data_IF_664721404784
#
_entry.id   IF_664721404784
#
_cell.length_a   1.000
_cell.length_b   1.000
_cell.length_c   1.000
_cell.angle_alpha   90.00
_cell.angle_beta   90.00
_cell.angle_gamma   90.00
#
_symmetry.space_group_name_H-M   'P 1'
#
loop_
_entity.id
_entity.type
_entity.pdbx_description
1 polymer ?
#
# COMPACT_ATOMS: atom_id res chain seq x y z
N UNK A 1 -15.00 -4.30 -22.62
CA UNK A 1 -14.69 -4.64 -24.46
C UNK A 1 -15.89 -5.72 -24.97
N UNK A 2 -16.61 -5.50 -25.54
CA UNK A 2 -17.47 -6.46 -26.26
C UNK A 2 -16.86 -7.38 -27.27
N UNK A 3 -16.01 -8.04 -27.13
CA UNK A 3 -15.55 -8.95 -28.34
C UNK A 3 -16.47 -9.34 -28.94
N UNK A 4 -15.76 -8.78 -30.31
CA UNK A 4 -16.93 -8.52 -31.47
C UNK A 4 -16.98 -10.57 -31.87
N UNK A 5 -17.96 -11.26 -31.17
CA UNK A 5 -17.63 -12.66 -31.36
C UNK A 5 -18.00 -12.77 -33.07
N UNK A 6 -17.08 -13.82 -33.71
CA UNK A 6 -16.91 -14.29 -34.78
C UNK A 6 -17.99 -15.03 -35.19
N UNK A 7 -19.07 -14.45 -36.00
CA UNK A 7 -20.35 -15.43 -36.40
C UNK A 7 -20.19 -16.22 -37.66
N UNK A 8 -19.63 -17.72 -37.62
CA UNK A 8 -19.50 -18.09 -38.92
C UNK A 8 -21.17 -18.23 -40.07
N UNK A 9 -22.12 -17.79 -39.74
CA UNK A 9 -23.06 -18.29 -40.67
C UNK A 9 -23.13 -16.64 -41.09
N UNK A 10 -23.00 -15.62 -40.94
CA UNK A 10 -22.69 -14.14 -41.30
C UNK A 10 -21.56 -14.15 -41.89
N UNK A 11 -20.37 -15.00 -41.85
CA UNK A 11 -19.39 -14.88 -43.06
C UNK A 11 -20.14 -16.08 -43.53
N UNK A 12 -20.29 -16.88 -44.08
CA UNK A 12 -20.67 -17.75 -45.03
C UNK A 12 -21.27 -16.94 -45.72
N UNK A 13 -22.72 -16.57 -45.36
CA UNK A 13 -23.70 -15.56 -46.09
C UNK A 13 -22.77 -14.49 -47.20
N UNK A 14 -21.78 -13.54 -46.58
CA UNK A 14 -21.32 -12.87 -46.94
C UNK A 14 -20.11 -13.00 -48.31
N UNK A 15 -19.72 -14.80 -48.07
CA UNK A 15 -18.49 -15.20 -49.10
C UNK A 15 -19.77 -15.78 -50.31
N UNK A 16 -21.17 -16.41 -49.88
CA UNK A 16 -22.23 -16.36 -51.03
C UNK A 16 -22.31 -15.10 -51.68
N UNK A 17 -22.61 -14.30 -50.89
CA UNK A 17 -23.35 -13.17 -51.36
C UNK A 17 -21.65 -12.61 -52.70
N UNK A 18 -20.67 -12.73 -52.28
CA UNK A 18 -19.46 -12.31 -53.24
C UNK A 18 -19.34 -13.25 -54.19
N UNK A 19 -20.63 -14.18 -54.87
CA UNK A 19 -20.32 -15.23 -55.80
C UNK A 19 -19.82 -16.26 -55.36
N UNK A 20 -19.10 -17.11 -54.22
CA UNK A 20 -18.75 -17.93 -53.56
C UNK A 20 -19.73 -19.13 -53.29
N UNK A 21 -19.72 -20.78 -54.16
CA UNK A 21 -20.80 -21.46 -53.86
C UNK A 21 -20.74 -21.81 -52.15
N UNK A 22 -21.93 -22.11 -52.05
CA UNK A 22 -22.23 -22.56 -50.66
C UNK A 22 -21.43 -23.40 -49.97
N UNK A 23 -21.13 -24.84 -50.58
CA UNK A 23 -20.23 -25.88 -50.31
C UNK A 23 -18.87 -25.08 -49.60
N UNK A 24 -18.44 -24.32 -50.55
CA UNK A 24 -17.32 -23.68 -50.44
C UNK A 24 -17.29 -22.66 -49.37
N UNK A 25 -18.10 -21.62 -49.33
CA UNK A 25 -18.39 -20.81 -48.23
C UNK A 25 -18.66 -21.26 -46.80
N UNK A 26 -19.08 -22.38 -46.76
CA UNK A 26 -19.49 -22.84 -45.38
C UNK A 26 -18.08 -23.70 -45.16
N UNK A 27 -17.07 -23.98 -46.01
CA UNK A 27 -15.46 -24.57 -45.57
C UNK A 27 -14.73 -23.58 -45.42
N UNK A 28 -15.12 -22.43 -45.91
CA UNK A 28 -14.28 -21.35 -45.66
C UNK A 28 -14.79 -20.78 -44.15
N UNK A 29 -15.74 -20.38 -43.87
CA UNK A 29 -16.49 -20.29 -42.47
C UNK A 29 -16.38 -21.39 -41.48
N UNK A 30 -15.80 -22.21 -41.76
CA UNK A 30 -15.37 -23.64 -40.72
C UNK A 30 -14.09 -23.37 -40.05
N UNK A 31 -13.23 -23.08 -41.57
CA UNK A 31 -11.80 -23.16 -41.56
C UNK A 31 -11.05 -21.84 -40.74
N UNK A 32 -11.94 -20.69 -40.92
CA UNK A 32 -11.52 -19.66 -40.29
C UNK A 32 -12.00 -19.27 -39.03
N UNK A 33 -13.12 -20.40 -38.64
CA UNK A 33 -13.79 -20.46 -37.22
C UNK A 33 -12.69 -21.09 -36.18
N UNK A 34 -11.62 -22.18 -36.76
CA UNK A 34 -11.28 -23.07 -36.59
C UNK A 34 -10.03 -22.46 -35.88
N UNK A 35 -9.18 -21.76 -37.17
CA UNK A 35 -8.43 -20.85 -37.04
C UNK A 35 -8.18 -19.65 -35.91
N UNK A 36 -9.79 -19.26 -35.77
CA UNK A 36 -9.71 -18.05 -35.05
C UNK A 36 -10.01 -18.82 -33.44
N UNK A 37 -11.24 -20.31 -33.61
CA UNK A 37 -10.47 -20.13 -31.80
C UNK A 37 -8.95 -21.04 -31.44
N UNK A 38 -8.26 -21.70 -32.16
CA UNK A 38 -6.62 -21.39 -32.13
C UNK A 38 -6.14 -20.77 -31.74
N UNK A 39 -6.39 -19.51 -32.23
CA UNK A 39 -5.27 -18.42 -32.59
C UNK A 39 -6.05 -17.57 -30.68
N UNK A 40 -7.59 -17.67 -30.94
CA UNK A 40 -7.83 -16.91 -29.31
C UNK A 40 -7.37 -17.56 -28.10
N UNK A 41 -7.10 -18.94 -28.34
CA UNK A 41 -6.52 -19.70 -27.16
C UNK A 41 -5.13 -19.57 -27.26
N UNK A 42 -4.43 -18.89 -28.41
CA UNK A 42 -3.09 -18.29 -28.23
C UNK A 42 -2.64 -16.95 -27.79
N UNK A 43 -3.70 -16.02 -28.17
CA UNK A 43 -3.99 -14.99 -28.17
C UNK A 43 -4.29 -14.19 -26.62
N UNK A 44 -3.51 -13.92 -25.31
CA UNK A 44 -3.52 -14.16 -24.57
C UNK A 44 -3.69 -15.64 -23.61
N UNK A 45 -2.83 -16.26 -23.60
CA UNK A 45 -2.75 -17.56 -22.75
C UNK A 45 -3.30 -17.19 -21.79
N UNK A 46 -4.18 -17.77 -21.28
CA UNK A 46 -4.73 -17.18 -20.07
C UNK A 46 -3.33 -17.19 -18.38
N UNK A 47 -2.58 -18.91 -18.71
CA UNK A 47 -1.70 -19.03 -18.31
C UNK A 47 -0.54 -17.78 -18.19
N UNK A 48 -0.01 -17.43 -19.25
CA UNK A 48 0.64 -16.31 -19.62
C UNK A 48 0.30 -14.99 -18.43
N UNK A 49 -0.93 -14.30 -18.59
CA UNK A 49 -1.06 -13.47 -17.57
C UNK A 49 -0.94 -14.22 -16.48
N UNK A 50 -1.74 -15.06 -15.70
CA UNK A 50 -1.92 -15.86 -14.61
C UNK A 50 -0.25 -16.05 -14.16
N UNK A 51 0.63 -16.14 -14.65
CA UNK A 51 1.94 -15.93 -14.39
C UNK A 51 2.44 -14.32 -13.53
N UNK A 52 2.04 -13.97 -15.10
CA UNK A 52 2.46 -12.43 -14.91
C UNK A 52 2.04 -11.19 -13.75
N UNK A 53 0.54 -11.92 -13.45
CA UNK A 53 0.13 -11.04 -12.06
C UNK A 53 0.55 -11.58 -10.75
N UNK A 54 0.59 -13.39 -11.23
CA UNK A 54 1.43 -13.82 -9.78
C UNK A 54 2.54 -13.25 -9.26
N UNK A 55 3.67 -13.02 -10.11
CA UNK A 55 4.72 -12.23 -10.14
C UNK A 55 4.36 -10.58 -10.32
N UNK A 56 3.20 -10.32 -10.38
CA UNK A 56 2.71 -8.68 -9.54
C UNK A 56 2.64 -8.97 -8.50
N UNK A 57 1.60 -9.97 -8.10
CA UNK A 57 1.42 -9.61 -6.92
C UNK A 57 2.29 -10.00 -5.13
N UNK A 58 3.49 -11.06 -5.57
CA UNK A 58 4.46 -11.30 -4.88
C UNK A 58 5.50 -9.91 -4.77
N UNK A 59 5.71 -9.67 -6.51
CA UNK A 59 6.87 -8.25 -5.97
C UNK A 59 5.93 -6.80 -5.39
N UNK A 60 4.36 -6.75 -5.27
CA UNK A 60 3.60 -6.01 -4.67
C UNK A 60 4.06 -6.20 -3.14
N UNK A 61 3.27 -7.84 -2.70
CA UNK A 61 4.01 -7.68 -0.87
C UNK A 61 4.63 -7.61 -0.57
N UNK A 62 6.02 -7.96 -1.45
CA UNK A 62 7.62 -8.10 -0.40
C UNK A 62 8.36 -6.67 -1.04
N UNK A 63 7.35 -5.86 -1.50
CA UNK A 63 7.92 -3.91 -1.48
C UNK A 63 6.88 -3.67 -0.41
N UNK A 64 5.69 -3.93 -0.34
CA UNK A 64 4.68 -3.24 0.76
C UNK A 64 5.73 -3.81 1.96
N UNK A 65 5.71 -4.92 2.09
CA UNK A 65 6.39 -5.67 3.36
C UNK A 65 7.32 -4.79 3.58
N UNK A 66 8.26 -4.46 2.99
CA UNK A 66 9.93 -4.14 3.30
C UNK A 66 9.70 -2.17 3.57
N UNK A 67 8.53 -1.73 2.93
CA UNK A 67 8.36 -0.36 3.61
C UNK A 67 7.62 -0.32 4.70
N UNK A 68 6.82 -1.09 5.21
CA UNK A 68 5.85 -1.31 6.12
C UNK A 68 6.85 -1.72 7.61
N UNK A 69 8.07 -2.94 7.26
CA UNK A 69 9.03 -2.77 8.36
C UNK A 69 10.11 -1.47 8.56
N UNK A 70 9.84 -0.95 7.35
CA UNK A 70 10.91 0.36 7.64
C UNK A 70 10.39 1.68 8.52
N UNK A 71 9.41 1.67 8.18
CA UNK A 71 8.13 2.42 9.04
C UNK A 71 8.03 1.82 10.76
N UNK A 72 8.17 0.50 11.06
CA UNK A 72 7.85 -0.09 12.05
C UNK A 72 9.38 0.37 13.15
N UNK A 73 10.73 0.42 11.89
CA UNK A 73 12.00 1.03 12.97
C UNK A 73 12.44 2.17 12.76
N UNK A 74 11.23 3.17 12.24
CA UNK A 74 11.70 4.46 12.59
C UNK A 74 10.20 5.32 13.76
N UNK A 75 9.30 4.40 13.75
CA UNK A 75 8.29 4.49 14.94
C UNK A 75 9.04 4.22 16.62
N UNK A 76 10.24 2.64 16.46
CA UNK A 76 10.86 2.41 17.27
C UNK A 76 11.68 3.33 17.75
N UNK A 77 12.53 4.34 16.82
CA UNK A 77 13.65 5.24 17.16
C UNK A 77 12.62 6.52 17.87
N UNK A 78 11.54 6.92 17.35
CA UNK A 78 10.98 7.88 17.57
C UNK A 78 10.45 7.25 18.99
N UNK A 79 10.02 6.07 19.64
CA UNK A 79 9.67 5.62 20.72
C UNK A 79 10.91 5.81 21.79
N UNK A 80 11.98 5.37 21.20
CA UNK A 80 13.42 5.35 21.88
C UNK A 80 13.75 7.14 22.19
N UNK A 81 13.34 8.37 21.49
CA UNK A 81 13.57 9.43 21.75
C UNK A 81 12.31 9.71 22.61
N UNK A 82 11.55 9.81 22.82
CA UNK A 82 10.26 10.46 23.43
C UNK A 82 10.65 9.55 24.77
N UNK A 83 11.13 8.35 25.05
CA UNK A 83 11.71 7.79 26.73
C UNK A 83 12.84 8.63 27.08
N UNK A 84 14.00 9.17 26.14
CA UNK A 84 14.65 10.13 26.76
C UNK A 84 14.42 11.26 26.70
N UNK A 85 13.44 11.95 26.13
CA UNK A 85 12.90 13.26 26.89
C UNK A 85 12.18 12.99 27.62
N UNK A 86 11.21 12.17 28.03
CA UNK A 86 10.51 11.74 29.45
C UNK A 86 12.03 11.77 30.92
N UNK A 87 12.76 11.09 30.56
CA UNK A 87 13.30 11.12 31.53
C UNK A 87 14.12 12.46 32.06
N UNK A 88 14.82 13.31 30.33
CA UNK A 88 14.67 15.03 30.98
C UNK A 88 13.70 15.60 31.20
N UNK A 89 12.83 15.35 31.13
CA UNK A 89 11.98 16.00 31.89
C UNK A 89 11.95 15.75 33.77
N UNK A 90 11.85 14.48 33.87
CA UNK A 90 12.13 13.98 35.05
C UNK A 90 13.26 14.24 36.36
N UNK A 91 14.33 14.58 35.79
CA UNK A 91 15.41 15.21 36.38
C UNK A 91 15.17 16.88 35.89
N UNK A 92 14.41 17.72 35.52
CA UNK A 92 14.20 19.05 35.04
C UNK A 92 13.16 19.24 36.70
N UNK A 93 11.98 18.34 36.80
CA UNK A 93 11.38 18.04 38.14
C UNK A 93 11.86 17.96 39.34
N UNK A 94 12.83 17.23 38.85
CA UNK A 94 13.73 16.78 40.34
C UNK A 94 14.89 18.24 40.93
N UNK A 95 15.06 18.91 39.69
CA UNK A 95 16.01 19.89 40.15
C UNK A 95 14.85 21.21 40.29
N UNK A 96 13.49 21.27 39.79
CA UNK A 96 12.90 22.75 40.36
C UNK A 96 12.41 21.83 41.85
N UNK A 97 12.15 20.67 42.02
CA UNK A 97 11.78 20.45 43.36
C UNK A 97 12.62 20.74 44.62
N UNK A 98 14.01 20.40 44.32
CA UNK A 98 15.00 21.07 45.05
C UNK A 98 15.02 22.77 45.39
N UNK A 99 15.36 23.13 43.85
CA UNK A 99 14.67 25.00 44.32
C UNK A 99 14.05 25.15 45.28
N UNK A 100 12.54 24.95 44.59
CA UNK A 100 11.44 25.03 45.58
C UNK A 100 11.54 25.09 47.17
N UNK A 101 12.28 23.93 46.93
CA UNK A 101 12.23 23.25 49.10
C UNK A 101 13.55 24.56 49.68
N UNK A 102 14.40 24.86 48.58
CA UNK A 102 15.20 25.48 49.22
C UNK A 102 15.14 27.04 49.66
N UNK A 103 14.13 27.42 48.26
CA UNK A 103 13.30 29.25 48.22
C UNK A 103 12.43 28.62 49.78
N UNK A 104 11.74 27.86 49.75
CA UNK A 104 11.10 27.64 51.22
C UNK A 104 11.92 28.08 51.90
N UNK A 105 12.54 27.14 52.30
CA UNK A 105 14.08 27.47 53.87
C UNK A 105 14.50 29.12 54.03
N UNK A 106 14.66 29.62 52.73
CA UNK A 106 15.13 30.95 52.95
C UNK A 106 14.10 31.61 53.29
N UNK A 107 12.69 31.47 52.88
CA UNK A 107 11.57 32.71 53.10
C UNK A 107 10.86 32.47 54.85
N UNK A 108 11.93 31.30 54.84
CA UNK A 108 11.14 30.98 56.50
C UNK A 108 12.24 31.74 57.00
N UNK A 109 13.17 31.66 56.74
CA UNK A 109 15.03 32.05 57.20
C UNK A 109 14.81 33.42 57.23
N UNK A 110 14.40 34.28 56.08
CA UNK A 110 13.84 35.81 56.56
C UNK A 110 12.97 36.31 56.57
N UNK A 111 11.53 35.08 56.66
CA UNK A 111 10.63 35.93 57.11
C UNK A 111 10.08 36.29 59.00
N UNK A 112 10.73 34.87 59.45
CA UNK A 112 11.25 34.60 60.99
C UNK A 112 11.89 35.88 61.75
N UNK A 113 12.93 36.58 61.44
CA UNK A 113 14.22 37.69 62.19
C UNK A 113 13.02 38.88 61.59
N UNK A 114 12.42 39.24 60.40
CA UNK A 114 11.51 40.27 60.07
C UNK A 114 10.51 40.66 61.01
N UNK A 115 9.84 39.42 61.03
CA UNK A 115 8.53 39.74 61.61
C UNK A 115 8.77 39.65 62.92
N UNK A 116 10.23 39.30 63.92
CA UNK A 116 10.84 39.66 65.32
C UNK A 116 10.96 41.01 65.40
N UNK A 117 11.33 42.02 64.60
CA UNK A 117 12.04 43.02 64.46
C UNK A 117 10.94 44.36 64.17
N UNK A 118 9.24 43.48 63.96
CA UNK A 118 8.48 44.50 63.55
C UNK A 118 7.33 44.51 64.25
N UNK A 119 7.78 44.17 66.11
CA UNK A 119 6.78 43.91 67.07
C UNK A 119 7.84 43.63 68.27
#
# INVERSE_FOLDING_TARGET
MAAIAFDPMEYSRLLEGAGVPRDQAEVHARAMTTAFLHNVDALVTKDYLDVRFTEFETRIEASIDRRFAGLDGRFADIDGRFAGIDVRFARIDGQFGRVYVMLGVIMVAVAIPALQSLF
#
